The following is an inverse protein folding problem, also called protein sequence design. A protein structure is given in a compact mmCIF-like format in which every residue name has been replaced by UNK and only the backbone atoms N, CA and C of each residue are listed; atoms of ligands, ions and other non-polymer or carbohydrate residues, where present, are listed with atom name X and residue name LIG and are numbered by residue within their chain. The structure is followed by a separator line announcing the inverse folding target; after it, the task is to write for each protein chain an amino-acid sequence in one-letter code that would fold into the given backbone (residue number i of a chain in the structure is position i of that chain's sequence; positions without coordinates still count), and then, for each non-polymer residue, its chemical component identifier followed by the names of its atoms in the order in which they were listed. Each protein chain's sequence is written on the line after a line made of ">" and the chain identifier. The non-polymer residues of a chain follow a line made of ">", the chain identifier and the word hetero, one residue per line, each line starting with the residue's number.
data_IF_734861246889
#
_entry.id   IF_734861246889
#
_cell.length_a   1.000
_cell.length_b   1.000
_cell.length_c   1.000
_cell.angle_alpha   90.00
_cell.angle_beta   90.00
_cell.angle_gamma   90.00
#
_symmetry.space_group_name_H-M   'P 1'
#
loop_
_entity.id
_entity.type
_entity.pdbx_description
1 polymer ?
#
# COMPACT_ATOMS: atom_id res chain seq x y z
N UNK A 1 -5.39 3.86 -22.85
CA UNK A 1 -4.36 4.33 -22.00
C UNK A 1 -5.29 4.19 -20.70
N UNK A 2 -5.12 3.63 -19.71
CA UNK A 2 -5.75 4.37 -18.30
C UNK A 2 -4.61 3.63 -17.73
N UNK A 3 -4.43 5.06 -16.47
CA UNK A 3 -3.28 4.61 -15.80
C UNK A 3 -4.00 4.31 -14.05
N UNK A 4 -3.46 3.69 -13.58
CA UNK A 4 -3.47 3.50 -11.81
C UNK A 4 -2.66 3.40 -11.26
N UNK A 5 -3.02 4.15 -9.90
CA UNK A 5 -1.63 4.70 -9.29
C UNK A 5 -1.86 3.48 -7.64
N UNK A 6 -0.97 2.92 -7.48
CA UNK A 6 -1.03 2.01 -6.60
C UNK A 6 0.40 2.29 -5.32
N UNK A 7 -0.35 2.34 -4.18
CA UNK A 7 0.96 3.08 -3.00
C UNK A 7 0.50 2.94 -1.83
N UNK A 8 1.04 2.50 -0.90
CA UNK A 8 1.29 1.31 0.48
C UNK A 8 1.19 3.06 1.47
N UNK A 9 0.43 2.79 2.19
CA UNK A 9 0.25 3.67 3.15
C UNK A 9 0.53 3.36 4.65
N UNK A 10 1.37 4.49 5.13
CA UNK A 10 1.79 4.37 6.73
C UNK A 10 0.89 5.61 7.55
N UNK A 11 1.36 6.75 7.50
CA UNK A 11 0.53 7.74 7.97
C UNK A 11 1.47 9.51 7.76
N UNK A 12 0.87 9.49 6.08
CA UNK A 12 1.49 10.13 4.95
C UNK A 12 0.60 11.28 4.51
N UNK A 13 0.18 12.01 5.40
CA UNK A 13 -1.48 12.39 5.02
C UNK A 13 -0.93 13.33 4.19
N UNK A 14 -0.14 14.13 4.65
CA UNK A 14 0.54 15.60 3.67
C UNK A 14 0.81 15.09 2.23
N UNK A 15 1.76 13.77 2.15
CA UNK A 15 2.52 12.97 0.77
C UNK A 15 1.12 13.03 -0.39
N UNK A 16 0.16 12.14 0.73
CA UNK A 16 -1.70 11.26 -0.16
C UNK A 16 -1.61 12.92 -0.77
N UNK A 17 -2.11 13.67 -0.28
CA UNK A 17 -2.66 15.20 -0.15
C UNK A 17 -2.24 15.60 -2.00
N UNK A 18 -0.66 16.05 -1.35
CA UNK A 18 0.04 16.08 -2.71
C UNK A 18 -0.31 15.07 -4.39
N UNK A 19 -0.08 13.53 -3.80
CA UNK A 19 0.04 12.60 -4.70
C UNK A 19 -1.58 12.94 -5.99
N UNK A 20 -2.37 12.90 -4.86
CA UNK A 20 -4.20 12.82 -5.59
C UNK A 20 -4.13 14.12 -5.86
N UNK A 21 -4.02 15.14 -5.53
CA UNK A 21 -3.99 16.61 -6.26
C UNK A 21 -2.98 16.98 -7.66
N UNK A 22 -1.94 16.32 -7.15
CA UNK A 22 -0.59 16.38 -8.47
C UNK A 22 -1.50 15.38 -9.69
N UNK A 23 -1.61 14.04 -9.86
CA UNK A 23 -2.04 12.83 -10.23
C UNK A 23 -3.56 12.82 -10.63
N UNK A 24 -4.61 13.92 -10.02
CA UNK A 24 -5.88 13.38 -10.13
C UNK A 24 -6.32 13.50 -11.90
N UNK A 25 -5.72 14.14 -12.72
CA UNK A 25 -6.31 14.59 -13.93
C UNK A 25 -6.10 13.55 -14.82
N UNK A 26 -5.00 12.52 -14.64
CA UNK A 26 -3.72 11.24 -15.54
C UNK A 26 -4.40 9.93 -15.05
N UNK A 27 -4.86 9.79 -13.59
CA UNK A 27 -5.13 8.76 -12.88
C UNK A 27 -6.63 8.11 -12.91
N UNK A 28 -6.84 6.91 -13.40
CA UNK A 28 -8.20 6.57 -13.61
C UNK A 28 -8.58 5.91 -12.07
N UNK A 29 -7.50 5.38 -11.16
CA UNK A 29 -7.81 4.88 -10.18
C UNK A 29 -6.76 5.30 -9.05
N UNK A 30 -6.95 5.19 -7.60
CA UNK A 30 -5.69 5.18 -6.93
C UNK A 30 -5.87 3.82 -6.30
N UNK A 31 -5.57 3.34 -5.87
CA UNK A 31 -5.62 2.06 -5.19
C UNK A 31 -3.94 2.22 -3.68
N UNK A 32 -4.93 2.19 -2.70
CA UNK A 32 -3.99 3.02 -1.74
C UNK A 32 -4.30 1.07 -0.26
N UNK A 33 -3.13 0.75 -0.33
CA UNK A 33 -2.91 -0.76 0.70
C UNK A 33 -2.72 -0.41 2.29
N UNK A 34 -3.29 -0.45 3.37
CA UNK A 34 -2.65 -0.33 4.22
C UNK A 34 -2.61 -1.27 5.04
N UNK A 35 -1.63 -2.07 5.85
CA UNK A 35 -1.57 -3.17 6.73
C UNK A 35 -1.78 -2.68 8.47
N UNK A 36 -2.02 -3.56 9.03
CA UNK A 36 -2.72 -3.65 10.62
C UNK A 36 -1.22 -3.47 11.18
N UNK A 37 0.07 -4.13 10.16
CA UNK A 37 1.01 -4.20 10.57
C UNK A 37 2.14 -3.53 10.13
N UNK A 38 3.66 -2.80 10.84
CA UNK A 38 4.36 -2.35 10.08
C UNK A 38 5.23 -3.31 9.03
N UNK A 39 5.85 -3.01 8.55
CA UNK A 39 7.16 -3.98 7.87
C UNK A 39 8.02 -4.71 9.09
N UNK A 40 8.36 -4.01 9.97
CA UNK A 40 9.00 -4.64 11.14
C UNK A 40 8.16 -5.87 11.77
N UNK A 41 6.71 -5.83 11.82
CA UNK A 41 6.25 -6.63 12.26
C UNK A 41 5.23 -6.12 13.91
N UNK A 42 5.53 -5.01 14.00
CA UNK A 42 4.18 -3.97 14.93
C UNK A 42 3.13 -3.99 14.45
N UNK A 43 1.74 -4.20 15.67
CA UNK A 43 0.74 -3.99 15.33
C UNK A 43 0.77 -2.36 14.92
N UNK A 44 -0.02 -1.98 14.25
CA UNK A 44 -0.42 -0.41 13.78
C UNK A 44 -1.75 -0.49 14.02
N UNK A 45 -2.42 0.89 13.79
CA UNK A 45 -3.61 1.34 14.12
C UNK A 45 -3.92 1.66 12.27
N UNK A 46 -4.91 1.84 11.85
CA UNK A 46 -5.42 2.17 10.22
C UNK A 46 -5.04 3.83 10.40
N UNK A 47 -4.43 4.51 9.90
CA UNK A 47 -4.37 5.96 9.45
C UNK A 47 -4.88 6.91 8.70
N UNK A 48 -5.42 5.72 7.82
CA UNK A 48 -5.98 6.17 6.17
C UNK A 48 -7.11 6.61 6.39
N UNK A 49 -7.83 7.81 6.38
CA UNK A 49 -9.06 8.50 6.09
C UNK A 49 -9.82 8.80 4.98
N UNK A 50 -10.73 8.34 4.30
CA UNK A 50 -11.13 8.12 3.09
C UNK A 50 -11.68 9.54 3.29
N UNK A 51 -12.23 9.76 4.13
CA UNK A 51 -13.43 11.03 4.32
C UNK A 51 -12.41 12.47 4.32
N UNK A 52 -11.07 12.46 4.76
CA UNK A 52 -10.03 13.82 4.61
C UNK A 52 -9.85 13.78 3.11
N UNK A 53 -9.88 12.56 1.91
CA UNK A 53 -10.04 13.16 0.95
C UNK A 53 -11.07 12.69 0.08
N UNK A 54 -12.33 13.29 0.41
CA UNK A 54 -13.61 13.32 -0.23
C UNK A 54 -13.98 13.83 -1.37
N UNK A 55 -13.28 14.95 -2.50
CA UNK A 55 -13.03 15.11 -3.27
C UNK A 55 -12.00 14.13 -4.86
N UNK A 56 -11.91 12.80 -4.18
CA UNK A 56 -11.14 11.89 -5.03
C UNK A 56 -11.85 10.55 -4.42
N UNK A 57 -12.13 10.65 -3.28
CA UNK A 57 -12.78 9.54 -3.57
C UNK A 57 -14.09 8.54 -4.15
N UNK A 58 -14.52 8.75 -5.08
CA UNK A 58 -14.88 8.03 -6.36
C UNK A 58 -14.04 7.46 -6.95
N UNK A 59 -12.57 7.78 -6.74
CA UNK A 59 -11.12 6.91 -7.57
C UNK A 59 -10.69 6.50 -6.24
N UNK A 60 -10.90 6.29 -5.34
CA UNK A 60 -10.49 5.79 -4.18
C UNK A 60 -10.33 4.48 -3.96
N UNK A 61 -9.62 3.19 -4.56
CA UNK A 61 -9.65 1.52 -3.62
C UNK A 61 -8.79 1.90 -2.08
N UNK A 62 -9.49 1.31 -1.26
CA UNK A 62 -8.54 1.02 -0.06
C UNK A 62 -8.84 -0.35 -0.04
N UNK A 63 -7.37 -0.99 -0.06
CA UNK A 63 -7.44 -2.53 0.67
C UNK A 63 -6.89 -2.38 2.24
N UNK A 64 -7.25 -3.45 2.98
CA UNK A 64 -6.18 -3.39 4.27
C UNK A 64 -6.17 -5.17 4.46
N UNK A 65 -5.06 -4.93 4.80
CA UNK A 65 -4.38 -5.54 4.72
C UNK A 65 -4.32 -6.31 6.76
N UNK A 66 -5.18 -7.49 7.05
CA UNK A 66 -5.68 -7.82 8.58
C UNK A 66 -4.30 -9.13 8.98
N UNK A 67 -3.81 -9.35 8.00
CA UNK A 67 -3.25 -10.69 8.45
C UNK A 67 -1.72 -10.68 7.83
N UNK A 68 -0.67 -10.84 8.84
CA UNK A 68 0.49 -11.11 8.33
C UNK A 68 0.88 -12.07 7.14
N UNK A 69 1.53 -12.15 6.53
CA UNK A 69 2.10 -13.73 5.28
C UNK A 69 1.91 -14.47 6.54
N UNK A 70 2.20 -15.85 5.37
CA UNK A 70 1.78 -17.12 6.81
C UNK A 70 3.18 -17.71 6.41
N UNK A 71 4.16 -16.88 5.69
CA UNK A 71 5.58 -17.65 6.24
C UNK A 71 6.46 -17.11 6.23
N UNK A 72 6.60 -16.01 7.24
CA UNK A 72 7.31 -15.26 8.03
C UNK A 72 8.13 -16.65 8.55
N UNK A 73 9.42 -16.07 9.49
CA UNK A 73 10.16 -16.80 10.25
C UNK A 73 9.83 -16.27 12.00
N UNK A 74 9.46 -17.30 12.71
CA UNK A 74 9.06 -16.66 14.13
C UNK A 74 10.05 -17.44 15.22
N UNK A 75 9.84 -16.70 16.04
CA UNK A 75 10.96 -16.81 16.97
C UNK A 75 11.63 -15.13 17.86
N UNK A 76 12.15 -15.40 19.36
CA UNK A 76 12.34 -14.10 20.07
C UNK A 76 14.07 -14.00 19.45
N UNK A 77 14.61 -15.20 18.58
CA UNK A 77 16.08 -14.76 18.62
C UNK A 77 16.06 -14.83 17.23
N UNK A 78 15.53 -14.11 16.16
CA UNK A 78 15.38 -14.17 14.98
C UNK A 78 16.74 -13.43 14.28
N UNK A 79 18.04 -13.24 14.05
CA UNK A 79 19.46 -12.88 13.29
C UNK A 79 18.19 -11.33 12.38
N UNK A 80 19.27 -10.76 11.98
CA UNK A 80 18.97 -9.31 11.37
C UNK A 80 18.73 -10.12 9.70
N UNK A 81 19.08 -10.84 9.11
CA UNK A 81 19.16 -11.39 7.87
C UNK A 81 17.43 -12.03 7.82
N UNK A 82 16.83 -13.02 9.11
CA UNK A 82 15.85 -12.87 9.26
C UNK A 82 14.52 -12.09 9.13
N UNK A 83 15.07 -11.09 9.93
CA UNK A 83 14.14 -9.92 10.34
C UNK A 83 13.93 -9.75 8.95
N UNK A 84 14.87 -9.15 8.16
CA UNK A 84 15.02 -8.44 6.81
C UNK A 84 14.11 -9.31 5.87
N UNK A 85 14.33 -10.51 5.97
CA UNK A 85 13.44 -11.38 5.29
C UNK A 85 11.42 -11.36 4.86
N UNK A 86 11.46 -11.48 6.62
CA UNK A 86 10.59 -11.45 7.26
C UNK A 86 9.93 -9.92 6.75
N UNK A 87 10.57 -8.90 7.26
CA UNK A 87 9.75 -7.54 6.24
C UNK A 87 9.99 -7.40 4.19
N UNK A 88 10.89 -8.29 3.78
CA UNK A 88 10.48 -8.32 2.61
C UNK A 88 9.50 -9.06 1.98
N UNK A 89 9.30 -10.05 2.92
CA UNK A 89 7.63 -10.84 2.79
C UNK A 89 6.44 -9.74 3.32
N UNK A 90 6.45 -9.20 4.10
CA UNK A 90 5.30 -8.65 4.11
C UNK A 90 5.29 -7.50 3.40
N UNK A 91 6.34 -6.35 2.28
CA UNK A 91 6.12 -5.26 1.28
C UNK A 91 5.65 -6.32 -0.26
N UNK A 92 6.20 -7.54 0.46
CA UNK A 92 5.34 -8.09 -1.14
C UNK A 92 3.85 -8.98 -1.09
N UNK A 93 3.91 -9.20 -0.08
CA UNK A 93 1.86 -8.98 0.59
C UNK A 93 1.38 -8.02 -0.39
N UNK A 94 2.09 -6.70 0.15
CA UNK A 94 1.54 -5.23 0.02
C UNK A 94 1.29 -5.14 -1.63
N UNK A 95 2.46 -5.65 -2.13
CA UNK A 95 2.33 -5.74 -3.56
C UNK A 95 1.10 -6.19 -4.35
N UNK A 96 1.23 -7.86 -3.87
CA UNK A 96 0.22 -8.45 -3.97
C UNK A 96 -1.23 -8.15 -3.57
N UNK A 97 -1.63 -7.41 -2.73
CA UNK A 97 -2.64 -6.82 -2.51
C UNK A 97 -3.18 -5.57 -3.54
N UNK A 98 -2.07 -4.92 -3.84
CA UNK A 98 -2.30 -4.03 -5.07
C UNK A 98 -2.81 -4.60 -6.35
N UNK A 99 -2.31 -5.67 -6.67
CA UNK A 99 -3.33 -6.25 -7.73
C UNK A 99 -4.45 -6.85 -7.78
N UNK A 100 -5.19 -6.76 -5.96
CA UNK A 100 -6.15 -7.14 -6.32
C UNK A 100 -7.41 -5.64 -6.31
N UNK A 101 -6.25 -4.73 -6.30
CA UNK A 101 -7.32 -3.60 -7.04
C UNK A 101 -7.54 -2.72 -8.16
N UNK A 102 -6.42 -3.76 -9.12
CA UNK A 102 -6.10 -3.15 -10.36
C UNK A 102 -6.61 -4.12 -11.53
N UNK A 103 -7.62 -5.59 -10.92
CA UNK A 103 -8.13 -6.13 -11.89
C UNK A 103 -9.06 -5.68 -12.82
N UNK A 104 -9.23 -4.24 -13.05
CA UNK A 104 -10.35 -4.01 -14.33
C UNK A 104 -8.93 -3.61 -15.28
N UNK A 105 -7.56 -3.66 -14.78
CA UNK A 105 -6.54 -2.74 -15.81
C UNK A 105 -5.98 -4.11 -16.98
N UNK A 106 -6.63 -3.70 -18.22
CA UNK A 106 -6.12 -4.04 -19.60
C UNK A 106 -4.42 -4.00 -19.95
N UNK A 107 -4.39 -4.83 -21.30
CA UNK A 107 -2.83 -4.31 -21.36
C UNK A 107 -2.32 -3.47 -21.77
N UNK A 108 -2.86 -2.53 -22.18
CA UNK A 108 -2.33 -1.05 -22.69
C UNK A 108 -2.47 -0.09 -21.71
N UNK A 109 -2.72 -0.82 -20.24
CA UNK A 109 -3.00 0.43 -19.16
C UNK A 109 -1.25 0.60 -18.55
N UNK A 110 -1.53 1.68 -17.94
CA UNK A 110 0.05 2.02 -16.82
C UNK A 110 -0.32 1.55 -15.40
N UNK A 111 0.39 1.04 -14.93
CA UNK A 111 0.85 0.97 -13.00
C UNK A 111 1.92 1.23 -12.40
N UNK A 112 1.32 2.34 -11.78
CA UNK A 112 2.66 2.70 -11.08
C UNK A 112 2.47 2.23 -9.51
N UNK A 113 3.53 1.73 -9.03
CA UNK A 113 3.64 1.18 -8.05
C UNK A 113 4.74 1.76 -6.98
N UNK A 114 3.98 2.05 -5.82
CA UNK A 114 4.86 2.94 -4.90
C UNK A 114 5.27 2.53 -3.77
N UNK A 115 5.97 2.71 -2.44
CA UNK A 115 6.01 2.17 -1.09
C UNK A 115 5.89 3.41 -0.31
N UNK A 116 5.62 3.37 0.68
CA UNK A 116 5.73 4.51 1.93
C UNK A 116 6.68 4.71 2.31
N UNK A 117 7.30 6.15 2.39
CA UNK A 117 8.74 6.17 2.64
C UNK A 117 9.33 6.18 4.17
N UNK A 118 8.14 6.33 4.67
CA UNK A 118 8.38 5.86 6.14
C UNK A 118 8.80 4.61 6.71
N UNK A 119 8.33 3.57 5.82
CA UNK A 119 8.80 1.98 6.20
C UNK A 119 10.40 1.89 5.50
N UNK A 120 10.64 2.81 4.82
CA UNK A 120 12.25 2.86 4.49
C UNK A 120 13.20 3.19 5.64
#
# INVERSE_FOLDING_TARGET
>A
MRIFDCTTYYDEELMMDIRFNTLNDQVEKFIVVESLFSHSGNKKKLNFDINNYSKFKDKIIYIVIENEPNNLKKGDKLNQSEKRMNSLKRIEQSYDSMLDGIKEAGENDLIILSLSLIHI
#
